data_IF_529024230453
#
_entry.id   IF_529024230453
#
_cell.length_a   1.000
_cell.length_b   1.000
_cell.length_c   1.000
_cell.angle_alpha   90.00
_cell.angle_beta   90.00
_cell.angle_gamma   90.00
#
_symmetry.space_group_name_H-M   'P 1'
#
loop_
_entity.id
_entity.type
_entity.pdbx_description
1 polymer ?
#
# COMPACT_ATOMS: atom_id res chain seq x y z
N UNK A 1 5.27 -18.23 5.58
CA UNK A 1 4.86 -16.94 6.61
C UNK A 1 3.23 -16.74 5.82
N UNK A 2 2.24 -17.00 6.27
CA UNK A 2 1.20 -16.17 5.36
C UNK A 2 0.79 -14.88 5.47
N UNK A 3 1.20 -13.69 4.93
CA UNK A 3 0.47 -12.45 5.35
C UNK A 3 -0.13 -11.98 6.21
N UNK A 4 -0.56 -11.33 7.28
CA UNK A 4 -1.68 -10.96 7.93
C UNK A 4 -2.47 -10.14 7.30
N UNK A 5 -1.31 -9.02 6.60
CA UNK A 5 -2.22 -7.97 6.18
C UNK A 5 -1.44 -7.98 4.24
N UNK A 6 -2.49 -7.68 3.34
CA UNK A 6 -1.95 -7.74 1.99
C UNK A 6 -2.77 -6.53 1.54
N UNK A 7 -1.99 -5.46 0.97
CA UNK A 7 -2.36 -4.48 0.05
C UNK A 7 -2.30 -4.88 -1.27
N UNK A 8 -3.48 -4.72 -1.83
CA UNK A 8 -4.00 -4.68 -3.26
C UNK A 8 -3.61 -3.13 -4.00
N UNK A 9 -3.13 -3.00 -5.10
CA UNK A 9 -2.74 -1.64 -5.50
C UNK A 9 -3.33 -1.31 -7.09
N UNK A 10 -4.47 -0.48 -7.29
CA UNK A 10 -5.11 -0.55 -8.46
C UNK A 10 -5.02 1.05 -9.01
N UNK A 11 -4.36 1.31 -9.98
CA UNK A 11 -4.35 2.01 -11.01
C UNK A 11 -5.83 2.49 -11.90
N UNK A 12 -6.75 3.44 -11.97
CA UNK A 12 -7.82 4.00 -12.72
C UNK A 12 -7.42 5.16 -13.32
N UNK A 13 -7.36 5.50 -14.48
CA UNK A 13 -6.62 6.55 -15.27
C UNK A 13 -5.51 7.11 -14.75
N UNK A 14 -5.66 8.43 -14.26
CA UNK A 14 -4.34 8.80 -13.60
C UNK A 14 -4.22 8.38 -12.02
N UNK A 15 -5.29 8.09 -11.46
CA UNK A 15 -5.46 8.31 -10.31
C UNK A 15 -5.28 6.18 -9.38
N UNK A 16 -4.43 6.69 -8.13
CA UNK A 16 -3.96 5.40 -7.51
C UNK A 16 -4.67 4.81 -6.42
N UNK A 17 -5.11 3.64 -6.16
CA UNK A 17 -5.70 3.05 -5.24
C UNK A 17 -5.33 2.66 -4.44
N UNK A 18 -5.21 2.23 -3.07
CA UNK A 18 -5.12 0.99 -1.84
C UNK A 18 -6.18 0.34 -1.42
N UNK A 19 -6.28 -1.14 -1.23
CA UNK A 19 -7.17 -1.44 -0.96
C UNK A 19 -6.36 -2.42 0.10
N UNK A 20 -6.89 -2.62 1.72
CA UNK A 20 -5.81 -4.03 2.29
C UNK A 20 -7.07 -4.97 2.65
N UNK A 21 -5.99 -6.50 2.65
CA UNK A 21 -6.89 -7.55 2.96
C UNK A 21 -6.44 -8.03 3.81
N UNK A 22 -6.73 -8.53 5.30
CA UNK A 22 -5.98 -8.98 6.72
C UNK A 22 -7.37 -10.25 6.98
N UNK A 23 -6.81 -11.18 7.62
CA UNK A 23 -7.29 -12.72 8.28
C UNK A 23 -7.43 -11.93 9.60
N UNK A 24 -8.59 -12.19 9.51
CA UNK A 24 -9.09 -12.11 11.61
C UNK A 24 -10.29 -13.25 11.68
N UNK A 25 -9.94 -13.73 12.74
CA UNK A 25 -9.91 -14.75 13.09
C UNK A 25 -10.42 -16.37 11.89
N UNK A 26 -9.25 -16.11 11.59
CA UNK A 26 -8.91 -17.18 9.97
C UNK A 26 -9.90 -16.70 9.02
N UNK A 27 -10.39 -15.70 9.25
CA UNK A 27 -11.53 -15.30 8.32
C UNK A 27 -10.84 -13.70 7.31
N UNK A 28 -11.17 -13.94 5.91
CA UNK A 28 -10.70 -12.77 5.12
C UNK A 28 -11.33 -11.54 5.42
N UNK A 29 -11.06 -10.15 5.66
CA UNK A 29 -11.77 -9.17 5.83
C UNK A 29 -11.28 -8.19 4.33
N UNK A 30 -12.17 -7.41 3.61
CA UNK A 30 -11.47 -6.39 2.73
C UNK A 30 -11.64 -4.80 3.99
N UNK A 31 -10.90 -4.35 3.96
CA UNK A 31 -10.79 -2.84 4.39
C UNK A 31 -11.14 -2.32 2.87
N UNK A 32 -11.44 -0.77 3.68
CA UNK A 32 -11.69 0.47 2.94
C UNK A 32 -10.80 0.72 1.95
N UNK A 33 -11.04 0.49 0.77
CA UNK A 33 -10.27 1.18 -0.94
C UNK A 33 -10.16 2.90 -0.50
N UNK A 34 -9.29 3.38 -0.45
CA UNK A 34 -9.03 4.69 -0.47
C UNK A 34 -7.85 5.09 -1.48
N UNK A 35 -7.80 6.40 -1.66
CA UNK A 35 -7.20 7.08 -2.78
C UNK A 35 -5.95 7.43 -2.57
N UNK A 36 -4.63 7.16 -3.30
CA UNK A 36 -3.57 7.73 -2.95
C UNK A 36 -2.95 8.69 -4.14
N UNK A 37 -2.54 9.88 -3.25
CA UNK A 37 -2.43 11.22 -4.14
C UNK A 37 -0.63 10.91 -3.99
N UNK A 38 -0.62 11.55 -5.17
CA UNK A 38 1.25 11.72 -5.60
C UNK A 38 1.64 12.82 -4.84
N UNK A 39 2.69 12.91 -3.82
CA UNK A 39 3.58 13.88 -3.46
C UNK A 39 4.64 14.63 -4.65
N UNK A 40 5.77 13.23 -4.56
CA UNK A 40 6.58 12.71 -5.27
C UNK A 40 6.36 11.84 -6.58
N UNK A 41 7.48 11.17 -7.07
CA UNK A 41 7.52 10.36 -8.31
C UNK A 41 7.25 8.65 -7.65
N UNK A 42 7.84 8.59 -6.41
CA UNK A 42 7.54 7.29 -6.17
C UNK A 42 7.02 7.89 -4.49
N UNK A 43 6.00 8.91 -3.82
CA UNK A 43 5.72 9.23 -2.98
C UNK A 43 4.51 9.22 -2.74
N UNK A 44 3.06 9.05 -1.96
CA UNK A 44 2.15 8.72 -2.40
C UNK A 44 1.77 8.74 -0.46
N UNK A 45 0.12 9.62 -0.40
CA UNK A 45 -0.42 9.91 0.86
C UNK A 45 -1.58 9.20 0.75
N UNK A 46 -2.09 8.98 1.41
CA UNK A 46 -3.87 8.57 1.82
C UNK A 46 -4.16 10.08 2.51
N UNK A 47 -5.62 10.35 2.04
CA UNK A 47 -6.03 11.63 2.89
C UNK A 47 -7.04 11.17 4.50
N UNK A 48 -7.01 9.45 3.97
CA UNK A 48 -7.82 8.72 5.41
C UNK A 48 -6.65 8.51 6.21
N UNK A 49 -6.67 8.98 7.33
CA UNK A 49 -5.59 8.75 8.54
C UNK A 49 -4.39 9.08 8.91
N UNK A 50 -4.01 10.22 7.67
CA UNK A 50 -2.60 10.57 7.97
C UNK A 50 -1.53 9.40 7.45
N UNK A 51 -2.06 8.15 7.06
CA UNK A 51 -1.17 7.32 5.90
C UNK A 51 -0.26 8.05 4.85
N UNK A 52 0.91 7.38 5.00
CA UNK A 52 1.69 7.94 3.98
C UNK A 52 2.12 6.17 3.57
N UNK A 53 2.49 6.50 2.12
CA UNK A 53 3.17 5.15 1.23
C UNK A 53 4.05 5.46 0.68
N UNK A 54 5.18 5.06 1.06
CA UNK A 54 6.48 5.03 0.07
C UNK A 54 6.29 3.78 -1.08
N UNK A 55 6.64 3.83 -1.96
CA UNK A 55 7.04 2.65 -3.33
C UNK A 55 9.05 2.43 -3.34
N UNK A 56 9.11 1.62 -3.35
CA UNK A 56 10.89 1.06 -3.57
C UNK A 56 10.65 0.68 -4.99
N UNK A 57 11.25 0.98 -6.22
CA UNK A 57 11.08 0.82 -7.17
C UNK A 57 12.48 0.25 -7.01
N UNK A 58 13.00 -1.19 -8.37
CA UNK A 58 13.98 -2.31 -9.17
C UNK A 58 14.54 -1.01 -10.15
N UNK A 59 15.11 -1.78 -10.64
CA UNK A 59 16.14 -0.96 -11.76
C UNK A 59 15.05 -0.75 -13.25
N UNK A 60 14.36 -0.99 -13.24
CA UNK A 60 13.37 -0.84 -14.53
C UNK A 60 11.97 -0.08 -14.01
N UNK A 61 12.52 0.59 -12.54
CA UNK A 61 11.06 1.48 -12.42
C UNK A 61 9.79 0.77 -11.58
N UNK A 62 9.73 -0.55 -11.78
CA UNK A 62 8.71 -1.23 -11.36
C UNK A 62 8.85 -1.57 -9.70
N UNK A 63 8.09 -1.07 -9.26
CA UNK A 63 8.21 -1.20 -7.84
C UNK A 63 8.28 -2.59 -7.20
N UNK A 64 9.00 -3.15 -6.33
CA UNK A 64 9.47 -3.66 -5.32
C UNK A 64 8.79 -3.99 -4.09
N UNK A 65 8.63 -3.04 -3.59
CA UNK A 65 8.14 -3.20 -2.47
C UNK A 65 7.54 -1.67 -1.90
N UNK A 66 6.57 -2.22 -1.07
CA UNK A 66 5.72 -0.91 -0.17
C UNK A 66 6.03 -0.50 0.94
N UNK A 67 6.43 0.71 1.41
CA UNK A 67 6.33 0.85 2.79
C UNK A 67 5.05 1.56 3.48
N UNK A 68 4.33 1.11 4.13
CA UNK A 68 3.26 1.64 5.01
C UNK A 68 3.86 2.36 6.32
N UNK A 69 3.78 3.99 6.10
CA UNK A 69 4.36 4.64 7.56
C UNK A 69 2.87 4.73 8.15
N UNK A 70 2.75 4.50 9.56
CA UNK A 70 1.96 4.33 10.46
C UNK A 70 2.47 4.91 12.21
N UNK A 71 1.74 5.46 12.62
CA UNK A 71 1.87 6.11 14.01
C UNK A 71 3.24 6.58 14.26
N UNK A 72 3.87 6.78 13.38
CA UNK A 72 5.92 6.68 13.50
C UNK A 72 6.40 5.49 13.15
N UNK A 73 5.98 4.36 12.82
CA UNK A 73 6.40 3.58 12.08
C UNK A 73 6.50 2.67 10.95
N UNK A 74 7.58 2.54 10.13
CA UNK A 74 7.56 2.16 8.72
C UNK A 74 7.67 0.31 8.70
N UNK A 75 6.54 -0.01 8.27
CA UNK A 75 5.72 -1.37 7.85
C UNK A 75 6.11 -1.77 6.68
N UNK A 76 7.17 -2.37 6.12
CA UNK A 76 7.73 -2.81 4.76
C UNK A 76 6.91 -4.17 4.63
N UNK A 77 6.39 -4.10 3.23
CA UNK A 77 5.79 -4.61 2.48
C UNK A 77 6.09 -5.51 0.92
N UNK A 78 6.52 -6.65 0.99
CA UNK A 78 7.17 -7.08 -0.50
C UNK A 78 5.94 -7.11 -1.29
N UNK A 79 6.41 -6.71 -2.59
CA UNK A 79 5.54 -6.93 -3.48
C UNK A 79 5.07 -8.45 -3.86
N UNK A 80 3.89 -8.87 -4.10
CA UNK A 80 3.40 -10.56 -4.29
C UNK A 80 3.32 -11.05 -5.75
N UNK A 81 2.84 -10.01 -6.81
CA UNK A 81 3.14 -10.17 -8.07
C UNK A 81 2.44 -8.80 -9.32
#
# INVERSE_FOLDING_TARGET
>A
MTPNLIFEITRDGDRLFAQGFAQVAGQPIALPKFELFAEGEKNFFARVADNQITFETGPEGRATRLILHRAGSDMPAARLS
#
